data_IF_616038229062
#
_entry.id   IF_616038229062
#
_cell.length_a   1.000
_cell.length_b   1.000
_cell.length_c   1.000
_cell.angle_alpha   90.00
_cell.angle_beta   90.00
_cell.angle_gamma   90.00
#
_symmetry.space_group_name_H-M   'P 1'
#
loop_
_entity.id
_entity.type
_entity.pdbx_description
1 polymer ?
#
# COMPACT_ATOMS: atom_id res chain seq x y z
N UNK A 1 -5.64 13.97 -24.57
CA UNK A 1 -6.11 14.07 -23.52
C UNK A 1 -4.86 14.60 -22.66
N UNK A 2 -4.89 15.98 -22.30
CA UNK A 2 -3.58 16.28 -21.41
C UNK A 2 -3.49 16.58 -20.37
N UNK A 3 -2.41 15.82 -19.53
CA UNK A 3 -2.36 15.56 -18.19
C UNK A 3 -1.54 16.12 -17.98
N UNK A 4 -1.79 16.43 -16.49
CA UNK A 4 -1.34 17.75 -15.30
C UNK A 4 -0.33 17.10 -13.84
N UNK A 5 0.65 17.37 -14.23
CA UNK A 5 1.94 16.82 -12.87
C UNK A 5 1.18 17.67 -11.88
N UNK A 6 1.02 17.36 -10.45
CA UNK A 6 1.32 18.26 -9.24
C UNK A 6 2.21 17.60 -8.38
N UNK A 7 2.40 18.91 -7.84
CA UNK A 7 3.52 18.37 -6.05
C UNK A 7 2.75 19.00 -5.24
N UNK A 8 2.10 18.08 -3.84
CA UNK A 8 1.87 18.71 -2.93
C UNK A 8 2.76 18.69 -1.88
N UNK A 9 3.17 20.16 -0.92
CA UNK A 9 3.65 19.94 -0.02
C UNK A 9 2.75 20.43 0.94
N UNK A 10 3.24 19.68 2.54
CA UNK A 10 2.71 20.32 3.92
C UNK A 10 3.08 21.35 4.28
N UNK A 11 2.12 22.67 4.58
CA UNK A 11 2.72 23.64 5.16
C UNK A 11 1.44 24.29 5.80
N UNK A 12 2.05 24.10 7.28
CA UNK A 12 1.75 25.03 8.82
C UNK A 12 0.42 23.89 8.68
N UNK A 13 -0.86 24.27 8.34
CA UNK A 13 -2.04 23.59 8.29
C UNK A 13 -2.85 22.93 7.06
N UNK A 14 -2.12 23.90 6.08
CA UNK A 14 -2.72 23.16 4.46
C UNK A 14 -1.28 22.20 3.83
N UNK A 15 -2.24 21.60 2.89
CA UNK A 15 -1.62 21.18 2.08
C UNK A 15 -1.68 22.22 0.56
N UNK A 16 -0.71 22.49 0.24
CA UNK A 16 -0.03 23.54 -0.98
C UNK A 16 0.18 22.73 -2.04
N UNK A 17 -1.08 22.73 -3.12
CA UNK A 17 -0.66 21.90 -4.65
C UNK A 17 -0.21 23.23 -5.44
N UNK A 18 0.78 22.45 -6.46
CA UNK A 18 1.65 23.41 -6.70
C UNK A 18 1.19 22.59 -8.29
N UNK A 19 0.96 23.15 -9.46
CA UNK A 19 0.51 22.78 -10.78
C UNK A 19 1.68 23.31 -11.61
N UNK A 20 2.61 22.83 -11.87
CA UNK A 20 4.08 23.36 -12.55
C UNK A 20 3.69 23.95 -14.16
N UNK A 21 3.04 23.36 -15.05
CA UNK A 21 2.35 23.54 -16.44
C UNK A 21 1.98 24.51 -16.11
N UNK A 22 1.45 25.16 -15.15
CA UNK A 22 0.18 26.29 -15.49
C UNK A 22 0.82 27.40 -15.07
N UNK A 23 2.08 27.27 -14.23
CA UNK A 23 2.63 28.06 -12.72
C UNK A 23 1.34 28.42 -11.58
N UNK A 24 0.86 27.18 -11.08
CA UNK A 24 -0.41 27.64 -10.44
C UNK A 24 -0.34 26.76 -9.53
N UNK A 25 -1.05 27.73 -8.30
CA UNK A 25 -0.85 27.04 -6.94
C UNK A 25 -2.73 27.44 -6.20
N UNK A 26 -2.60 26.15 -5.94
CA UNK A 26 -4.12 26.35 -4.66
C UNK A 26 -3.85 25.25 -3.43
N UNK A 27 -4.46 25.13 -2.95
CA UNK A 27 -4.01 24.93 -1.20
C UNK A 27 -5.70 23.54 -1.17
N UNK A 28 -5.45 22.95 0.26
CA UNK A 28 -6.29 22.56 0.63
C UNK A 28 -6.32 21.73 1.92
N UNK A 29 -7.32 21.79 2.99
CA UNK A 29 -7.49 21.18 4.36
C UNK A 29 -6.57 19.81 4.42
N UNK A 30 -7.00 19.07 3.84
CA UNK A 30 -6.92 17.35 3.89
C UNK A 30 -6.58 17.11 2.65
N UNK A 31 -5.69 16.02 2.56
CA UNK A 31 -4.40 15.64 1.78
C UNK A 31 -5.87 15.09 0.49
N UNK A 32 -6.90 14.23 1.56
CA UNK A 32 -8.28 13.71 0.22
C UNK A 32 -8.54 15.12 -0.53
N UNK A 33 -8.89 15.83 -0.87
CA UNK A 33 -8.98 16.83 -1.45
C UNK A 33 -7.85 18.01 -2.05
N UNK A 34 -6.81 17.74 -2.13
CA UNK A 34 -5.88 18.05 -3.19
C UNK A 34 -5.76 18.12 -4.57
N UNK A 35 -6.40 16.92 -5.20
CA UNK A 35 -6.00 16.55 -6.34
C UNK A 35 -7.81 17.11 -6.90
N UNK A 36 -8.84 17.03 -6.31
CA UNK A 36 -9.79 17.94 -6.69
C UNK A 36 -9.55 19.62 -7.03
N UNK A 37 -9.03 20.05 -5.73
CA UNK A 37 -8.29 21.40 -5.77
C UNK A 37 -7.27 21.68 -7.05
N UNK A 38 -6.67 20.81 -7.50
CA UNK A 38 -6.10 21.07 -8.40
C UNK A 38 -6.73 20.93 -9.50
N UNK A 39 -7.63 19.72 -9.72
CA UNK A 39 -8.59 19.84 -10.99
C UNK A 39 -9.43 21.18 -11.41
N UNK A 40 -9.86 21.15 -10.31
CA UNK A 40 -10.83 23.05 -10.85
C UNK A 40 -9.95 23.83 -10.92
N UNK A 41 -8.90 24.25 -9.97
CA UNK A 41 -8.43 25.16 -10.63
C UNK A 41 -7.50 25.14 -12.06
N UNK A 42 -7.14 23.88 -12.72
CA UNK A 42 -6.68 23.64 -13.95
C UNK A 42 -8.33 23.82 -14.83
N UNK A 43 -9.02 23.35 -14.76
CA UNK A 43 -10.73 23.57 -15.63
C UNK A 43 -10.87 25.09 -15.64
N UNK A 44 -10.58 25.45 -14.30
CA UNK A 44 -11.21 27.43 -14.26
C UNK A 44 -9.84 28.19 -14.88
N UNK A 45 -8.58 27.75 -15.07
CA UNK A 45 -7.46 28.34 -15.59
C UNK A 45 -7.91 28.71 -17.14
N UNK A 46 -7.82 27.19 -17.52
CA UNK A 46 -8.04 27.13 -19.06
C UNK A 46 -9.59 27.06 -19.67
N UNK A 47 -10.33 27.40 -18.86
CA UNK A 47 -11.79 27.70 -19.11
C UNK A 47 -12.09 26.53 -19.98
N UNK A 48 -12.05 25.15 -19.13
CA UNK A 48 -12.56 23.77 -20.08
C UNK A 48 -13.54 22.97 -18.79
N UNK A 49 -14.06 22.39 -19.43
CA UNK A 49 -15.12 21.50 -18.41
C UNK A 49 -14.01 20.51 -17.48
N UNK A 50 -14.46 20.08 -16.51
CA UNK A 50 -13.59 19.27 -14.86
C UNK A 50 -13.30 17.67 -15.60
N UNK A 51 -14.06 17.42 -16.53
CA UNK A 51 -14.43 15.74 -16.73
C UNK A 51 -13.29 15.48 -17.74
N UNK A 52 -13.11 16.99 -18.30
CA UNK A 52 -11.86 16.66 -19.42
C UNK A 52 -9.91 16.85 -18.64
N UNK A 53 -10.04 17.24 -17.38
CA UNK A 53 -8.69 17.47 -16.80
C UNK A 53 -8.64 16.27 -16.19
N UNK A 54 -7.04 15.39 -16.25
CA UNK A 54 -6.76 14.69 -16.48
C UNK A 54 -5.37 14.90 -15.06
N UNK A 55 -4.98 13.80 -14.12
CA UNK A 55 -3.61 14.64 -13.26
C UNK A 55 -2.95 13.65 -13.88
N UNK A 56 -1.46 13.96 -14.01
CA UNK A 56 -0.41 12.90 -14.02
C UNK A 56 0.39 12.35 -13.15
N UNK A 57 1.55 12.61 -12.99
CA UNK A 57 2.25 12.14 -11.60
C UNK A 57 1.91 13.18 -10.66
N UNK A 58 1.79 12.78 -9.54
CA UNK A 58 1.22 13.56 -8.13
C UNK A 58 2.21 12.74 -7.25
N UNK A 59 3.56 14.06 -6.83
CA UNK A 59 4.01 13.53 -5.77
C UNK A 59 3.87 14.47 -4.91
N UNK A 60 3.94 14.06 -3.65
CA UNK A 60 3.80 14.13 -1.84
C UNK A 60 4.96 14.52 -1.23
N UNK A 61 5.20 15.59 -0.98
CA UNK A 61 6.32 16.00 0.03
C UNK A 61 5.62 16.57 1.43
N UNK A 62 6.27 16.27 2.52
CA UNK A 62 5.81 16.65 3.52
C UNK A 62 7.32 17.32 4.19
N UNK A 63 7.80 18.76 4.65
CA UNK A 63 9.01 19.19 5.27
C UNK A 63 9.80 18.33 6.16
N UNK A 64 10.86 17.64 6.28
CA UNK A 64 11.27 17.57 7.75
C UNK A 64 11.02 15.79 7.67
N UNK A 65 10.30 15.18 6.86
CA UNK A 65 10.60 14.05 7.02
C UNK A 65 11.54 13.48 6.18
N UNK A 66 11.65 12.16 5.72
CA UNK A 66 12.19 11.40 5.10
C UNK A 66 10.92 11.31 3.56
N UNK A 67 12.11 10.76 2.75
CA UNK A 67 11.29 10.73 0.90
C UNK A 67 10.30 9.79 1.08
N UNK A 68 8.96 10.48 0.97
CA UNK A 68 7.81 9.57 1.87
C UNK A 68 7.68 8.69 0.35
N UNK A 69 7.95 9.20 -0.95
CA UNK A 69 7.26 8.01 -2.02
C UNK A 69 8.18 6.75 -2.09
N UNK A 70 10.02 7.00 -1.62
CA UNK A 70 10.97 5.99 -1.34
C UNK A 70 10.13 5.32 -0.27
N UNK A 71 9.72 5.61 1.20
CA UNK A 71 8.81 4.97 2.18
C UNK A 71 8.47 4.27 2.20
N UNK A 72 7.39 4.62 1.07
CA UNK A 72 5.54 3.91 1.00
C UNK A 72 6.29 2.36 0.30
N UNK A 73 7.06 2.74 -1.05
CA UNK A 73 7.31 1.62 -1.61
C UNK A 73 8.29 0.59 -1.41
N UNK A 74 9.29 1.14 0.11
CA UNK A 74 9.95 0.11 0.60
C UNK A 74 8.65 -0.47 1.67
N UNK A 75 8.03 0.04 2.36
CA UNK A 75 6.98 -0.70 3.33
C UNK A 75 6.31 -1.25 2.52
N UNK A 76 5.26 -1.13 1.29
CA UNK A 76 5.01 -2.12 0.12
C UNK A 76 5.54 -3.26 -0.40
N UNK A 77 7.01 -3.26 -0.86
CA UNK A 77 7.89 -3.69 -0.94
C UNK A 77 8.42 -4.75 -0.28
N UNK A 78 8.39 -4.60 1.24
CA UNK A 78 8.35 -5.45 2.81
C UNK A 78 7.14 -6.05 3.01
N UNK A 79 5.92 -5.60 2.75
CA UNK A 79 4.65 -6.55 3.36
C UNK A 79 4.60 -7.32 1.84
N UNK A 80 4.71 -7.00 1.10
CA UNK A 80 4.67 -8.13 -0.19
C UNK A 80 5.82 -9.55 0.06
N UNK A 81 6.96 -9.02 0.57
CA UNK A 81 7.61 -10.15 1.10
C UNK A 81 6.95 -11.12 1.94
N UNK A 82 6.82 -10.31 3.24
CA UNK A 82 6.17 -10.61 4.45
C UNK A 82 4.88 -11.82 3.80
N UNK A 83 4.36 -11.45 2.86
CA UNK A 83 2.95 -12.46 2.32
C UNK A 83 3.41 -13.30 2.05
N UNK A 84 4.19 -13.16 0.89
CA UNK A 84 5.26 -14.64 0.04
C UNK A 84 5.91 -15.83 0.73
N UNK A 85 6.28 -14.99 2.10
CA UNK A 85 7.16 -15.96 3.08
C UNK A 85 6.14 -16.46 4.18
N UNK A 86 5.05 -16.01 4.64
CA UNK A 86 4.15 -16.41 5.24
C UNK A 86 3.15 -17.32 4.16
N UNK A 87 2.87 -17.27 2.98
CA UNK A 87 2.35 -18.48 2.14
C UNK A 87 3.54 -19.88 2.22
N UNK A 88 4.69 -19.13 1.92
CA UNK A 88 5.53 -20.36 1.80
C UNK A 88 5.55 -21.26 2.89
N UNK A 89 5.80 -20.12 4.30
CA UNK A 89 6.00 -21.11 5.51
C UNK A 89 4.55 -22.23 5.67
N UNK A 90 3.60 -21.65 5.11
CA UNK A 90 2.14 -22.09 5.83
C UNK A 90 2.31 -23.34 4.95
N UNK A 91 2.51 -23.22 3.39
CA UNK A 91 2.53 -24.44 2.47
C UNK A 91 3.22 -25.64 2.99
N UNK A 92 4.79 -25.62 3.51
CA UNK A 92 5.97 -25.88 4.00
C UNK A 92 5.39 -26.84 5.64
N UNK A 93 4.52 -26.20 6.03
CA UNK A 93 3.77 -26.73 7.43
C UNK A 93 2.91 -27.71 7.01
N UNK A 94 1.80 -26.99 6.11
CA UNK A 94 1.08 -28.24 5.82
C UNK A 94 1.92 -29.46 5.59
N UNK A 95 2.51 -29.17 4.44
CA UNK A 95 3.15 -30.49 3.79
C UNK A 95 4.04 -31.51 5.03
N UNK A 96 4.47 -31.00 5.69
CA UNK A 96 5.19 -31.74 7.05
C UNK A 96 4.52 -31.86 7.68
N UNK A 97 3.31 -31.33 8.31
CA UNK A 97 2.09 -31.76 9.11
C UNK A 97 1.49 -33.49 8.53
N UNK A 98 1.71 -33.03 7.07
CA UNK A 98 0.73 -34.74 6.70
C UNK A 98 1.86 -35.46 6.40
N UNK A 99 3.40 -35.30 5.81
CA UNK A 99 4.14 -36.20 5.91
C UNK A 99 4.19 -36.88 7.10
N UNK A 100 4.71 -36.46 8.31
CA UNK A 100 4.77 -36.90 9.43
C UNK A 100 3.32 -37.53 10.20
N UNK A 101 2.17 -37.31 9.44
CA UNK A 101 1.39 -38.08 9.99
C UNK A 101 0.45 -39.40 9.31
N UNK A 102 1.78 -39.57 7.94
CA UNK A 102 1.83 -40.64 6.84
C UNK A 102 2.89 -41.41 7.74
N UNK A 103 3.63 -41.15 8.37
CA UNK A 103 4.87 -41.86 9.05
C UNK A 103 4.11 -42.49 10.54
N UNK A 104 3.36 -41.91 11.15
CA UNK A 104 2.62 -42.51 12.31
C UNK A 104 2.58 -42.11 13.41
N UNK A 105 3.35 -40.52 13.01
CA UNK A 105 3.46 -39.14 14.29
C UNK A 105 2.29 -39.15 14.93
N UNK A 106 1.96 -39.25 16.08
CA UNK A 106 1.27 -38.68 16.95
C UNK A 106 0.50 -37.27 16.76
N UNK A 107 -0.61 -37.10 16.12
CA UNK A 107 -0.92 -35.70 15.53
C UNK A 107 -0.56 -34.43 17.00
N UNK A 108 -1.05 -35.25 18.59
CA UNK A 108 -0.19 -34.02 19.21
C UNK A 108 1.29 -33.95 19.58
N UNK A 109 2.45 -34.86 18.67
CA UNK A 109 3.35 -34.97 18.85
C UNK A 109 3.78 -33.57 17.30
N UNK A 110 2.86 -33.86 16.55
CA UNK A 110 3.32 -33.06 15.51
C UNK A 110 3.06 -31.34 15.66
N UNK A 111 1.67 -31.36 16.67
CA UNK A 111 1.42 -30.04 17.54
C UNK A 111 2.42 -29.14 18.02
N UNK A 112 3.06 -30.34 19.31
CA UNK A 112 4.33 -29.91 19.74
C UNK A 112 5.69 -29.32 18.43
N UNK A 113 6.08 -30.23 17.96
CA UNK A 113 7.17 -30.41 16.63
C UNK A 113 6.67 -28.90 16.06
N UNK A 114 5.96 -28.61 15.66
CA UNK A 114 5.57 -27.67 14.24
C UNK A 114 5.03 -26.37 15.44
N UNK A 115 5.08 -26.06 16.40
CA UNK A 115 4.95 -25.22 17.79
C UNK A 115 3.40 -25.01 18.09
N UNK A 116 2.70 -25.64 17.54
CA UNK A 116 0.99 -25.32 17.04
C UNK A 116 0.11 -26.24 18.18
N UNK A 117 -1.15 -25.47 18.57
CA UNK A 117 -1.95 -26.55 19.27
C UNK A 117 -2.66 -27.55 18.59
N UNK A 118 -2.58 -28.46 19.20
CA UNK A 118 -3.38 -29.90 18.80
C UNK A 118 -4.58 -29.85 17.96
N UNK A 119 -5.17 -28.68 17.72
CA UNK A 119 -6.61 -28.58 17.08
C UNK A 119 -6.06 -28.06 15.71
N UNK A 120 -5.13 -27.21 16.16
CA UNK A 120 -4.72 -26.57 14.98
C UNK A 120 -3.68 -27.51 13.86
N UNK A 121 -3.06 -28.64 14.93
CA UNK A 121 -2.17 -30.09 13.94
C UNK A 121 -3.27 -30.70 13.09
N UNK A 122 -4.57 -31.10 14.11
CA UNK A 122 -5.27 -31.76 13.35
C UNK A 122 -6.03 -31.20 11.88
N UNK A 123 -6.56 -29.89 11.90
CA UNK A 123 -6.40 -29.14 10.91
C UNK A 123 -5.98 -29.41 9.83
N UNK A 124 -4.38 -29.17 10.03
CA UNK A 124 -3.57 -29.35 9.44
C UNK A 124 -3.18 -30.83 8.36
N UNK A 125 -3.43 -31.55 9.31
CA UNK A 125 -3.45 -32.86 8.53
C UNK A 125 -4.59 -33.11 8.03
N UNK A 126 -5.60 -32.99 8.50
CA UNK A 126 -7.11 -33.28 7.82
C UNK A 126 -7.51 -32.40 6.61
N UNK A 127 -6.65 -31.14 6.57
CA UNK A 127 -6.98 -30.25 5.44
C UNK A 127 -7.02 -30.55 4.36
#
# INVERSE_FOLDING_TARGET
>A
MTSYDITITREGKWWMVKIPALDGLTQARRLADAEQMAKEYIAVTLDVPLSTVTLGHVAISVPGTADVESSLAEITALRTQAEEAEATAAKLVRTLASDMATAGVPVRDIGQMLGVSFQRASQLVNA
#
